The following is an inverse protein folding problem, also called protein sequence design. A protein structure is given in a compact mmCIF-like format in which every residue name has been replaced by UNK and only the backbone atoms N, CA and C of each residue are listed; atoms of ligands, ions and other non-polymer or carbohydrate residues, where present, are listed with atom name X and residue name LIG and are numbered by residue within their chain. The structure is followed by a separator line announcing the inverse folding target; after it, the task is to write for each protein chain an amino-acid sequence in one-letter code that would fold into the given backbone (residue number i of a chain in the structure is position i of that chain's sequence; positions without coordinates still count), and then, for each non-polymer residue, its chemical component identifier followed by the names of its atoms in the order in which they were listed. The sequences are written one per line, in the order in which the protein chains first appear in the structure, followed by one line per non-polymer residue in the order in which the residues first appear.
data_IF_937828971037
#
_entry.id   IF_937828971037
#
_cell.length_a   1.000
_cell.length_b   1.000
_cell.length_c   1.000
_cell.angle_alpha   90.00
_cell.angle_beta   90.00
_cell.angle_gamma   90.00
#
_symmetry.space_group_name_H-M   'P 1'
#
loop_
_entity.id
_entity.type
_entity.pdbx_description
1 polymer ?
#
# COMPACT_ATOMS: atom_id res chain seq x y z
N UNK A 1 -57.59 24.52 -0.99
CA UNK A 1 -56.51 23.43 -1.10
C UNK A 1 -55.57 23.19 -0.81
N UNK A 2 -55.03 24.27 0.21
CA UNK A 2 -53.40 24.88 -0.09
C UNK A 2 -52.58 24.95 1.63
N UNK A 3 -53.63 24.69 2.35
CA UNK A 3 -52.49 25.22 3.78
C UNK A 3 -51.78 23.35 4.02
N UNK A 4 -52.72 22.54 3.76
CA UNK A 4 -51.62 21.07 3.81
C UNK A 4 -50.12 20.79 2.88
N UNK A 5 -50.16 21.51 1.60
CA UNK A 5 -49.09 21.54 0.85
C UNK A 5 -48.01 22.15 1.15
N UNK A 6 -48.14 23.30 2.31
CA UNK A 6 -47.08 24.16 2.21
C UNK A 6 -46.36 23.67 3.45
N UNK A 7 -47.70 22.96 4.54
CA UNK A 7 -46.44 22.93 5.62
C UNK A 7 -45.61 21.34 5.27
N UNK A 8 -46.02 20.36 4.83
CA UNK A 8 -45.43 19.22 3.83
C UNK A 8 -44.08 19.35 3.52
N UNK A 9 -44.07 20.71 2.59
CA UNK A 9 -42.78 21.29 1.88
C UNK A 9 -41.70 22.20 3.20
N UNK A 10 -42.63 22.78 3.90
CA UNK A 10 -41.79 23.54 5.05
C UNK A 10 -41.05 22.36 5.39
N UNK A 11 -41.82 21.36 5.72
CA UNK A 11 -41.06 19.94 6.56
C UNK A 11 -39.73 20.03 5.97
N UNK A 12 -39.96 19.51 4.68
CA UNK A 12 -39.16 18.67 3.67
C UNK A 12 -37.89 19.67 3.54
N UNK A 13 -38.08 21.01 3.51
CA UNK A 13 -36.88 21.94 3.00
C UNK A 13 -36.14 21.85 5.00
N UNK A 14 -36.84 21.64 5.91
CA UNK A 14 -36.06 21.32 6.67
C UNK A 14 -35.27 20.26 7.37
N UNK A 15 -35.60 19.18 6.75
CA UNK A 15 -34.91 18.05 6.66
C UNK A 15 -33.89 17.98 5.86
N UNK A 16 -33.81 18.65 4.64
CA UNK A 16 -32.63 19.11 3.87
C UNK A 16 -31.93 19.81 4.42
N UNK A 17 -32.43 20.85 5.05
CA UNK A 17 -30.94 21.89 5.69
C UNK A 17 -30.85 21.29 7.15
N UNK A 18 -31.08 20.33 7.78
CA UNK A 18 -30.53 19.65 8.97
C UNK A 18 -29.59 18.81 8.39
N UNK A 19 -29.80 18.07 7.44
CA UNK A 19 -28.73 17.32 6.42
C UNK A 19 -27.52 17.56 6.29
N UNK A 20 -27.77 18.94 5.48
CA UNK A 20 -26.47 19.49 4.79
C UNK A 20 -25.91 20.24 6.07
N UNK A 21 -26.47 20.51 7.05
CA UNK A 21 -25.58 21.12 8.37
C UNK A 21 -24.78 20.20 8.57
N UNK A 22 -25.00 19.00 9.25
CA UNK A 22 -24.39 17.97 9.28
C UNK A 22 -23.36 17.45 8.48
N UNK A 23 -22.80 17.30 7.33
CA UNK A 23 -22.52 16.99 6.17
C UNK A 23 -21.25 17.98 6.32
N UNK A 24 -21.44 18.76 6.42
CA UNK A 24 -20.19 20.03 6.29
C UNK A 24 -19.57 20.38 7.89
N UNK A 25 -19.70 20.07 8.98
CA UNK A 25 -19.63 19.61 10.50
C UNK A 25 -18.67 18.72 10.12
N UNK A 26 -19.36 17.38 10.40
CA UNK A 26 -18.44 16.45 10.25
C UNK A 26 -16.54 15.83 8.92
N UNK A 27 -17.48 16.76 7.64
CA UNK A 27 -16.25 17.00 7.44
C UNK A 27 -15.01 17.95 7.53
N UNK A 28 -15.46 19.56 7.94
CA UNK A 28 -14.32 20.35 8.71
C UNK A 28 -13.93 19.87 9.84
N UNK A 29 -14.74 18.97 10.67
CA UNK A 29 -13.83 18.17 11.81
C UNK A 29 -12.64 17.01 11.44
N UNK A 30 -13.04 17.07 10.52
CA UNK A 30 -12.44 15.64 10.10
C UNK A 30 -10.86 15.91 9.02
N UNK A 31 -11.27 17.40 8.50
CA UNK A 31 -10.26 17.95 7.27
C UNK A 31 -9.12 18.38 8.60
N UNK A 32 -9.52 19.25 10.01
CA UNK A 32 -8.71 19.63 11.31
C UNK A 32 -8.18 19.09 11.99
N UNK A 33 -8.79 17.94 11.92
CA UNK A 33 -8.20 16.96 12.77
C UNK A 33 -6.85 16.21 12.24
N UNK A 34 -7.06 15.65 10.98
CA UNK A 34 -5.74 15.48 9.75
C UNK A 34 -4.99 16.30 9.78
N UNK A 35 -5.17 17.66 10.01
CA UNK A 35 -4.44 18.75 9.99
C UNK A 35 -3.80 19.15 11.29
N UNK A 36 -4.77 19.20 12.33
CA UNK A 36 -3.80 18.72 13.61
C UNK A 36 -3.03 17.92 13.66
N UNK A 37 -2.80 16.39 13.48
CA UNK A 37 -2.07 15.46 13.02
C UNK A 37 -1.00 15.99 12.71
N UNK A 38 -1.18 16.13 11.33
CA UNK A 38 -0.22 16.39 10.54
C UNK A 38 0.84 17.57 11.18
N UNK A 39 0.24 18.42 11.80
CA UNK A 39 1.51 19.58 12.69
C UNK A 39 1.92 18.99 13.89
N UNK A 40 1.45 18.00 14.45
CA UNK A 40 1.94 17.69 15.79
C UNK A 40 3.09 16.31 15.25
N UNK A 41 3.05 15.66 14.51
CA UNK A 41 4.03 14.71 14.06
C UNK A 41 5.38 15.76 12.98
N UNK A 42 4.81 16.80 12.52
CA UNK A 42 5.93 17.63 11.78
C UNK A 42 7.33 18.38 13.01
N UNK A 43 6.44 18.35 14.22
CA UNK A 43 7.46 19.17 14.93
C UNK A 43 7.93 18.35 16.30
N UNK A 44 7.42 16.77 15.83
CA UNK A 44 7.78 15.62 17.16
C UNK A 44 8.97 14.66 16.38
N UNK A 45 9.54 15.14 15.59
CA UNK A 45 9.96 13.78 15.18
C UNK A 45 11.57 14.83 14.16
N UNK A 46 12.56 13.91 15.10
CA UNK A 46 13.86 14.31 14.45
C UNK A 46 14.58 14.26 13.18
N UNK A 47 15.14 14.69 12.98
CA UNK A 47 15.57 14.97 11.46
C UNK A 47 15.96 13.61 10.12
N UNK A 48 16.03 12.84 10.62
CA UNK A 48 16.39 11.34 10.37
C UNK A 48 15.05 10.70 9.44
N UNK A 49 13.68 11.18 9.78
CA UNK A 49 13.05 10.46 9.24
C UNK A 49 11.75 11.20 8.44
N UNK A 50 11.88 12.40 8.44
CA UNK A 50 11.99 13.13 7.01
C UNK A 50 11.42 12.81 5.69
N UNK A 51 12.76 12.31 5.35
CA UNK A 51 12.80 11.83 3.78
C UNK A 51 11.85 10.65 4.08
N UNK A 52 11.49 10.01 4.79
CA UNK A 52 10.66 8.34 4.81
C UNK A 52 9.33 8.75 4.28
N UNK A 53 9.12 9.80 5.45
CA UNK A 53 7.38 10.16 5.30
C UNK A 53 6.59 10.71 3.73
N UNK A 54 8.15 11.78 4.01
CA UNK A 54 7.58 12.27 2.00
C UNK A 54 7.78 11.01 1.38
N UNK A 55 8.09 10.00 1.56
CA UNK A 55 8.27 8.53 0.22
C UNK A 55 6.63 8.53 -0.05
N UNK A 56 5.84 8.14 1.13
CA UNK A 56 5.30 7.40 0.81
C UNK A 56 3.49 8.63 0.36
N UNK A 57 3.66 10.52 0.83
CA UNK A 57 2.99 11.61 0.39
C UNK A 57 3.79 11.93 -1.00
N UNK A 58 4.91 11.18 -2.11
CA UNK A 58 4.90 11.51 -3.51
C UNK A 58 4.38 10.56 -3.58
N UNK A 59 3.49 9.43 -3.23
CA UNK A 59 2.94 8.24 -4.22
C UNK A 59 2.07 8.37 -4.94
N UNK A 60 2.10 8.59 -6.31
CA UNK A 60 0.94 8.55 -7.51
C UNK A 60 0.35 7.71 -7.61
N UNK A 61 0.83 6.02 -8.19
CA UNK A 61 0.56 4.82 -8.75
C UNK A 61 1.23 3.80 -7.42
N UNK A 62 0.11 3.64 -7.05
CA UNK A 62 0.25 2.20 -6.33
C UNK A 62 -1.01 1.00 -6.92
N UNK A 63 0.33 -0.30 -7.00
CA UNK A 63 -0.04 -1.29 -7.63
C UNK A 63 -0.14 -2.46 -7.01
N UNK A 64 -1.26 -3.43 -7.20
CA UNK A 64 -1.23 -4.76 -6.51
C UNK A 64 -0.14 -5.74 -7.45
N UNK A 65 0.48 -6.11 -7.05
CA UNK A 65 1.85 -7.19 -7.57
C UNK A 65 2.31 -8.29 -6.85
N UNK A 66 1.98 -9.53 -7.28
CA UNK A 66 2.33 -10.72 -6.40
C UNK A 66 2.73 -11.81 -7.26
N UNK A 67 4.07 -12.81 -6.50
CA UNK A 67 4.97 -11.73 -5.68
C UNK A 67 6.33 -11.49 -6.95
N UNK A 68 7.18 -10.46 -6.27
CA UNK A 68 8.24 -10.38 -6.89
C UNK A 68 9.39 -11.42 -7.17
N UNK A 69 9.51 -12.23 -6.12
CA UNK A 69 10.26 -13.52 -6.20
C UNK A 69 10.05 -14.81 -6.86
N UNK A 70 8.81 -14.93 -7.19
CA UNK A 70 8.04 -15.79 -7.77
C UNK A 70 8.26 -15.70 -9.48
N UNK A 71 9.28 -15.76 -10.11
CA UNK A 71 9.12 -15.59 -11.07
C UNK A 71 9.61 -17.07 -12.00
N UNK A 72 10.11 -17.72 -11.37
CA UNK A 72 10.24 -18.83 -12.06
C UNK A 72 9.12 -19.88 -12.68
N UNK A 73 8.45 -19.98 -11.84
CA UNK A 73 7.35 -20.49 -11.86
C UNK A 73 6.30 -20.23 -13.02
N UNK A 74 6.35 -19.07 -13.49
CA UNK A 74 5.27 -18.41 -14.71
C UNK A 74 6.65 -18.06 -15.85
N UNK A 75 7.78 -18.75 -15.69
CA UNK A 75 8.70 -18.39 -16.88
C UNK A 75 8.66 -17.22 -17.43
N UNK A 76 9.36 -16.36 -16.15
CA UNK A 76 9.42 -14.90 -15.94
C UNK A 76 11.18 -14.40 -15.38
N UNK A 77 11.67 -13.86 -15.87
CA UNK A 77 12.61 -12.76 -15.14
C UNK A 77 12.46 -12.16 -14.37
N UNK A 78 13.49 -11.41 -13.10
CA UNK A 78 13.68 -10.00 -12.80
C UNK A 78 13.47 -9.03 -13.83
N UNK A 79 13.72 -8.66 -14.89
CA UNK A 79 13.94 -8.26 -16.33
C UNK A 79 12.63 -7.30 -15.90
N UNK A 80 11.39 -8.86 -16.51
CA UNK A 80 10.33 -9.09 -16.59
C UNK A 80 9.75 -7.89 -15.96
N UNK A 81 10.18 -8.28 -14.38
CA UNK A 81 9.51 -7.58 -13.79
C UNK A 81 9.80 -6.34 -13.27
N UNK A 82 10.80 -6.05 -13.20
CA UNK A 82 11.13 -4.37 -13.45
C UNK A 82 10.55 -3.94 -14.93
N UNK A 83 10.28 -4.68 -15.81
CA UNK A 83 9.87 -4.00 -16.89
C UNK A 83 8.14 -3.67 -16.74
N UNK A 84 7.44 -4.45 -15.95
CA UNK A 84 6.15 -4.40 -15.63
C UNK A 84 6.14 -2.98 -14.46
N UNK A 85 6.83 -3.19 -13.51
CA UNK A 85 6.87 -2.26 -12.64
C UNK A 85 7.09 -0.72 -13.28
N UNK A 86 7.96 -0.54 -14.31
CA UNK A 86 8.21 0.95 -15.17
C UNK A 86 6.91 1.18 -15.95
N UNK A 87 6.89 0.20 -16.70
CA UNK A 87 5.61 0.36 -17.57
C UNK A 87 4.35 1.22 -17.03
N UNK A 88 3.96 0.38 -15.84
CA UNK A 88 3.00 1.12 -14.69
C UNK A 88 3.25 2.05 -14.51
N UNK A 89 4.69 2.51 -14.24
CA UNK A 89 5.08 3.72 -13.62
C UNK A 89 4.54 3.69 -12.07
N UNK A 90 4.66 2.49 -11.33
CA UNK A 90 4.31 2.21 -10.16
C UNK A 90 5.39 3.04 -8.91
N UNK A 91 4.92 3.47 -7.96
CA UNK A 91 5.19 4.47 -7.05
C UNK A 91 5.47 3.40 -5.77
N UNK A 92 4.03 2.55 -5.76
CA UNK A 92 4.02 1.84 -4.07
C UNK A 92 3.93 0.48 -4.79
N UNK A 93 4.49 -1.05 -4.47
CA UNK A 93 3.90 -1.88 -4.75
C UNK A 93 3.21 -2.38 -3.68
N UNK A 94 2.13 -3.05 -3.57
CA UNK A 94 1.30 -4.06 -2.33
C UNK A 94 1.60 -5.14 -3.07
N UNK A 95 1.57 -5.84 -1.82
CA UNK A 95 1.88 -7.52 -1.27
C UNK A 95 3.08 -8.12 -2.48
N UNK A 96 3.88 -7.40 -2.93
CA UNK A 96 5.14 -7.91 -3.51
C UNK A 96 6.16 -8.93 -3.04
N UNK A 97 5.84 -9.44 -1.38
CA UNK A 97 5.98 -10.67 -0.89
C UNK A 97 5.44 -11.00 0.40
N UNK A 98 4.34 -12.52 -0.34
CA UNK A 98 2.77 -12.53 1.36
C UNK A 98 3.83 -13.59 1.37
N UNK A 99 3.62 -13.40 3.28
CA UNK A 99 4.21 -14.34 4.02
C UNK A 99 2.93 -15.32 4.59
N UNK A 100 2.49 -16.08 3.44
CA UNK A 100 1.49 -17.38 4.50
C UNK A 100 2.21 -18.47 5.26
N UNK A 101 3.15 -18.97 5.65
CA UNK A 101 3.93 -19.58 5.96
C UNK A 101 5.44 -19.31 6.85
N UNK A 102 5.84 -19.97 7.98
CA UNK A 102 6.98 -19.53 8.11
C UNK A 102 8.04 -19.40 7.44
N UNK A 103 9.15 -18.37 6.57
CA UNK A 103 9.67 -18.15 5.19
C UNK A 103 11.34 -18.36 6.32
N UNK A 104 12.05 -19.59 5.55
CA UNK A 104 13.59 -19.51 5.73
C UNK A 104 14.54 -18.24 5.44
N UNK A 105 15.84 -18.00 5.87
CA UNK A 105 16.14 -17.04 6.07
C UNK A 105 17.09 -17.99 4.70
N UNK A 106 17.39 -19.02 4.39
CA UNK A 106 17.91 -19.84 3.12
C UNK A 106 17.15 -21.00 3.56
N UNK A 107 17.53 -21.68 1.81
CA UNK A 107 16.58 -22.78 1.76
C UNK A 107 17.45 -24.14 2.48
N UNK A 108 18.22 -24.12 2.50
CA UNK A 108 19.03 -25.62 3.94
C UNK A 108 18.27 -25.23 5.20
N UNK A 109 17.96 -24.24 5.93
CA UNK A 109 17.13 -24.33 6.71
C UNK A 109 15.62 -25.20 7.07
N UNK A 110 15.42 -26.22 5.83
CA UNK A 110 14.35 -26.96 5.82
C UNK A 110 14.83 -28.19 5.42
N UNK A 111 13.91 -29.22 6.11
CA UNK A 111 14.27 -30.31 6.87
C UNK A 111 14.66 -31.57 5.79
N UNK A 112 14.09 -31.22 4.84
CA UNK A 112 14.32 -32.28 3.77
C UNK A 112 14.24 -31.75 2.05
N UNK A 113 15.26 -32.73 1.37
CA UNK A 113 15.51 -31.91 0.55
C UNK A 113 14.77 -31.47 -0.93
N UNK A 114 13.63 -32.39 -0.84
CA UNK A 114 12.41 -31.94 -1.70
C UNK A 114 11.55 -30.48 -1.56
N UNK A 115 11.63 -30.52 0.07
CA UNK A 115 11.36 -28.74 0.57
C UNK A 115 12.37 -27.53 -0.01
N UNK A 116 14.08 -28.19 0.31
CA UNK A 116 14.94 -27.07 -0.06
C UNK A 116 14.49 -26.91 -1.67
N UNK A 117 14.32 -27.67 -2.67
CA UNK A 117 14.33 -27.15 -3.76
C UNK A 117 13.01 -26.35 -4.37
N UNK A 118 11.71 -27.19 -3.76
CA UNK A 118 10.67 -26.45 -4.21
C UNK A 118 10.83 -24.95 -3.49
N UNK A 119 11.61 -24.51 -2.06
CA UNK A 119 11.72 -23.61 -1.59
C UNK A 119 12.84 -22.50 -2.87
N UNK A 120 13.64 -23.19 -3.65
CA UNK A 120 14.95 -22.58 -4.66
C UNK A 120 13.74 -22.57 -5.73
N UNK A 121 12.90 -23.23 -6.28
CA UNK A 121 12.24 -22.97 -7.34
C UNK A 121 11.43 -22.05 -7.00
N UNK A 122 10.78 -22.14 -6.16
CA UNK A 122 9.86 -20.80 -5.69
C UNK A 122 10.46 -19.49 -5.24
N UNK A 123 11.25 -19.49 -5.02
CA UNK A 123 12.10 -18.53 -4.71
C UNK A 123 11.18 -17.71 -3.44
N UNK A 124 11.21 -18.84 -2.30
CA UNK A 124 10.40 -18.54 -0.76
C UNK A 124 11.12 -18.20 0.53
N UNK A 125 12.17 -17.26 0.15
CA UNK A 125 13.13 -17.06 1.35
C UNK A 125 13.79 -16.05 1.19
N UNK A 126 14.13 -15.47 2.49
CA UNK A 126 14.52 -13.72 2.52
C UNK A 126 16.22 -13.59 2.22
N UNK A 127 16.61 -14.77 1.74
CA UNK A 127 18.09 -14.28 1.04
C UNK A 127 17.85 -13.55 -0.35
N UNK A 128 17.27 -14.25 -1.21
CA UNK A 128 16.61 -14.11 -2.21
C UNK A 128 15.73 -12.94 -2.69
N UNK A 129 14.81 -12.81 -1.47
CA UNK A 129 14.21 -11.08 -1.03
C UNK A 129 15.27 -10.56 -1.67
N UNK A 130 16.03 -10.42 -1.16
CA UNK A 130 16.93 -9.12 -0.27
C UNK A 130 17.82 -8.85 -1.85
N UNK A 131 17.59 -9.91 -2.21
CA UNK A 131 18.77 -10.10 -3.72
C UNK A 131 17.71 -9.22 -4.61
N UNK A 132 16.50 -9.50 -4.85
CA UNK A 132 15.53 -9.18 -5.95
C UNK A 132 14.87 -7.79 -5.43
N UNK A 133 15.26 -7.64 -4.37
CA UNK A 133 14.42 -5.55 -4.13
C UNK A 133 16.02 -5.47 -4.49
N UNK A 134 16.75 -5.69 -4.06
CA UNK A 134 18.68 -5.04 -4.06
C UNK A 134 18.24 -4.86 -5.47
N UNK A 135 18.18 -5.68 -6.17
CA UNK A 135 18.21 -5.59 -8.03
C UNK A 135 17.07 -4.62 -8.46
N UNK A 136 15.78 -4.68 -8.03
CA UNK A 136 14.85 -3.71 -8.69
C UNK A 136 15.06 -2.14 -8.09
N UNK A 137 15.87 -2.38 -6.77
CA UNK A 137 16.18 -1.21 -6.27
C UNK A 137 17.26 -0.41 -7.33
N UNK A 138 18.30 -0.96 -7.64
CA UNK A 138 18.83 -0.40 -9.01
C UNK A 138 18.68 0.32 -10.02
N UNK A 139 17.41 -0.59 -10.77
CA UNK A 139 16.53 0.23 -11.31
C UNK A 139 15.80 1.35 -11.49
N UNK A 140 15.26 0.81 -9.61
CA UNK A 140 13.99 2.18 -9.69
C UNK A 140 14.38 2.57 -8.25
N UNK A 141 14.96 3.21 -7.94
CA UNK A 141 15.37 3.72 -6.44
C UNK A 141 13.84 4.28 -5.45
N UNK A 142 13.29 4.97 -5.61
CA UNK A 142 12.45 5.63 -5.69
C UNK A 142 10.94 4.41 -5.28
N UNK A 143 10.88 3.66 -5.88
CA UNK A 143 10.22 2.37 -5.79
C UNK A 143 9.80 2.08 -4.07
N UNK A 144 8.62 2.14 -3.32
CA UNK A 144 8.51 1.38 -2.41
C UNK A 144 7.46 -0.12 -2.58
N UNK A 145 8.55 -1.04 -1.88
CA UNK A 145 7.80 -2.57 -2.31
C UNK A 145 7.21 -2.77 -0.81
N UNK A 146 6.19 -3.23 -0.51
CA UNK A 146 5.35 -3.40 0.49
C UNK A 146 5.09 -5.06 0.30
N UNK A 147 5.85 -5.82 1.35
CA UNK A 147 5.17 -6.89 1.98
C UNK A 147 4.05 -7.38 2.64
N UNK A 148 3.51 -8.63 2.31
CA UNK A 148 2.36 -8.69 3.47
C UNK A 148 2.41 -9.93 3.70
N UNK A 149 1.02 -10.04 5.17
CA UNK A 149 1.28 -11.35 5.94
C UNK A 149 -0.52 -11.52 5.71
N UNK A 150 -0.81 -12.40 5.38
CA UNK A 150 -2.59 -12.63 5.20
C UNK A 150 -3.14 -12.40 6.57
#
# INVERSE_FOLDING_TARGET
MNNMHYKVLFAILMVIMIEVGTIQSAASTQYSTVNIYSKEIVSATDSSSLSETEGLLKVRVAILYEPITRYRPFNRTIEDIIRVLNETKADFVFRCFWRWNPCPETPEQLSTESLRERCRYVGYYYKHLKEVISTIKASLPNIILCGAIP
#
